data_IF_229597345199
#
_entry.id   IF_229597345199
#
_cell.length_a   1.000
_cell.length_b   1.000
_cell.length_c   1.000
_cell.angle_alpha   90.00
_cell.angle_beta   90.00
_cell.angle_gamma   90.00
#
_symmetry.space_group_name_H-M   'P 1'
#
loop_
_entity.id
_entity.type
_entity.pdbx_description
1 polymer ?
#
# COMPACT_ATOMS: atom_id res chain seq x y z
N UNK A 1 -17.83 13.36 -21.44
CA UNK A 1 -17.29 12.33 -20.49
C UNK A 1 -16.65 12.91 -19.43
N UNK A 2 -16.56 12.56 -17.93
CA UNK A 2 -16.11 12.91 -16.83
C UNK A 2 -14.63 12.58 -16.69
N UNK A 3 -13.78 14.17 -16.64
CA UNK A 3 -12.65 13.63 -16.47
C UNK A 3 -12.27 13.34 -15.03
N UNK A 4 -12.84 12.67 -14.48
CA UNK A 4 -12.70 11.93 -12.90
C UNK A 4 -12.26 10.46 -13.02
N UNK A 5 -11.71 10.21 -13.99
CA UNK A 5 -11.54 8.51 -14.21
C UNK A 5 -9.85 8.10 -13.77
N UNK A 6 -8.95 8.56 -13.61
CA UNK A 6 -7.34 8.60 -13.21
C UNK A 6 -6.73 8.20 -11.67
N UNK A 7 -7.61 9.63 -11.32
CA UNK A 7 -6.83 9.79 -9.90
C UNK A 7 -6.67 8.14 -9.10
N UNK A 8 -5.27 8.33 -8.79
CA UNK A 8 -4.91 6.82 -7.44
C UNK A 8 -3.98 7.82 -6.14
N UNK A 9 -4.82 7.60 -5.05
CA UNK A 9 -3.91 8.01 -3.65
C UNK A 9 -3.01 6.96 -3.24
N UNK A 10 -1.92 7.19 -3.63
CA UNK A 10 -0.56 6.38 -2.82
C UNK A 10 -0.19 6.56 -1.26
N UNK A 11 -0.92 5.74 -0.54
CA UNK A 11 -0.26 6.23 0.83
C UNK A 11 1.12 4.98 1.32
N UNK A 12 1.83 5.42 1.46
CA UNK A 12 2.87 4.51 1.98
C UNK A 12 3.10 4.80 3.24
N UNK A 13 4.04 4.05 3.55
CA UNK A 13 3.84 3.39 5.18
C UNK A 13 4.85 2.34 5.55
N UNK A 14 4.61 1.63 6.73
CA UNK A 14 5.41 0.63 6.64
C UNK A 14 4.32 -0.09 8.24
N UNK A 15 4.47 -1.23 7.97
CA UNK A 15 4.18 -2.53 9.06
C UNK A 15 5.07 -3.65 9.34
N UNK A 16 5.00 -3.97 10.60
CA UNK A 16 5.63 -4.96 11.78
C UNK A 16 4.83 -6.71 11.25
N UNK A 17 5.89 -7.23 10.29
CA UNK A 17 5.47 -8.92 10.80
C UNK A 17 5.40 -9.13 12.16
N UNK A 18 4.34 -10.54 12.10
CA UNK A 18 3.54 -10.50 13.60
C UNK A 18 3.30 -12.11 13.12
N UNK A 19 3.10 -12.39 11.93
CA UNK A 19 3.07 -14.05 11.94
C UNK A 19 3.84 -14.70 11.01
N UNK A 20 4.31 -15.94 10.65
CA UNK A 20 5.37 -16.73 9.60
C UNK A 20 4.14 -16.41 9.08
N UNK A 21 4.73 -15.77 7.25
CA UNK A 21 3.86 -15.43 6.13
C UNK A 21 4.31 -17.22 5.25
N UNK A 22 4.21 -18.40 5.38
CA UNK A 22 4.62 -19.90 5.09
C UNK A 22 6.52 -19.26 4.62
N UNK A 23 7.21 -18.60 5.84
CA UNK A 23 8.46 -18.53 5.66
C UNK A 23 9.13 -17.18 4.74
N UNK A 24 7.98 -16.65 3.80
CA UNK A 24 8.46 -15.27 3.01
C UNK A 24 8.83 -14.33 4.10
N UNK A 25 8.22 -14.23 5.23
CA UNK A 25 8.75 -12.69 5.89
C UNK A 25 8.68 -13.30 7.57
N UNK A 26 10.17 -12.57 7.60
CA UNK A 26 10.86 -13.11 8.97
C UNK A 26 10.20 -12.27 10.02
N UNK A 27 9.05 -13.18 10.98
CA UNK A 27 8.34 -12.61 12.17
C UNK A 27 8.94 -11.60 13.09
N UNK A 28 9.03 -10.23 13.29
CA UNK A 28 9.42 -9.36 14.08
C UNK A 28 10.00 -7.91 13.00
N UNK A 29 10.16 -8.37 11.44
CA UNK A 29 10.83 -7.70 11.02
C UNK A 29 9.71 -6.68 9.95
N UNK A 30 9.90 -5.68 9.99
CA UNK A 30 9.34 -4.51 9.77
C UNK A 30 9.51 -4.21 8.16
N UNK A 31 8.24 -3.80 7.29
CA UNK A 31 8.21 -4.04 5.82
C UNK A 31 7.63 -2.63 5.25
N UNK A 32 8.15 -2.17 4.54
CA UNK A 32 7.57 -0.82 3.65
C UNK A 32 6.04 -1.23 3.38
N UNK A 33 5.07 -0.68 3.45
CA UNK A 33 4.08 -0.68 2.48
C UNK A 33 3.64 0.56 1.81
N UNK A 34 2.92 0.04 0.53
CA UNK A 34 2.06 1.32 -0.28
C UNK A 34 0.76 0.53 -0.61
N UNK A 35 -0.06 1.54 -0.08
CA UNK A 35 -1.62 0.93 -0.51
C UNK A 35 -2.11 2.21 -1.43
N UNK A 36 -3.03 1.42 -2.39
CA UNK A 36 -2.93 2.33 -3.58
C UNK A 36 -4.33 2.44 -3.69
N UNK A 37 -5.54 3.38 -3.75
CA UNK A 37 -6.90 3.49 -3.51
C UNK A 37 -7.48 4.51 -5.35
N UNK A 38 -8.72 4.30 -5.56
CA UNK A 38 -9.51 5.15 -6.10
C UNK A 38 -10.52 5.99 -5.60
N UNK A 39 -10.22 5.61 -4.32
CA UNK A 39 -11.22 6.27 -3.19
C UNK A 39 -10.37 7.85 -2.75
N UNK A 40 -11.25 8.89 -3.09
CA UNK A 40 -11.01 9.63 -2.42
C UNK A 40 -11.08 10.28 -0.77
N UNK A 41 -12.07 8.98 -0.35
CA UNK A 41 -12.06 9.09 1.06
C UNK A 41 -11.11 8.31 1.37
N UNK A 42 -9.81 8.08 1.68
CA UNK A 42 -8.89 7.30 1.92
C UNK A 42 -8.30 7.60 3.43
N UNK A 43 -8.88 8.34 3.73
CA UNK A 43 -8.43 9.10 4.82
C UNK A 43 -9.42 8.06 6.19
N UNK A 44 -10.88 8.22 6.18
CA UNK A 44 -11.58 6.90 6.20
C UNK A 44 -11.71 5.85 6.35
N UNK A 45 -10.77 5.36 4.80
CA UNK A 45 -10.32 4.15 4.32
C UNK A 45 -9.16 3.59 5.26
N UNK A 46 -8.52 4.03 5.52
CA UNK A 46 -7.30 4.08 6.35
C UNK A 46 -7.19 3.15 7.55
N UNK A 47 -8.60 3.36 8.09
CA UNK A 47 -8.65 2.35 9.27
C UNK A 47 -9.45 0.90 8.81
N UNK A 48 -10.11 0.91 7.69
CA UNK A 48 -10.36 -0.26 7.23
C UNK A 48 -9.26 -1.12 7.09
N UNK A 49 -8.39 -0.30 6.31
CA UNK A 49 -6.78 -0.76 5.68
C UNK A 49 -5.90 -1.56 6.65
N UNK A 50 -6.11 -0.74 7.56
CA UNK A 50 -5.26 -1.41 8.82
C UNK A 50 -5.79 -2.20 9.52
N UNK A 51 -7.04 -2.18 9.87
CA UNK A 51 -7.81 -3.70 10.18
C UNK A 51 -7.84 -5.19 9.21
N UNK A 52 -7.36 -4.81 7.82
CA UNK A 52 -7.29 -5.72 6.83
C UNK A 52 -5.89 -6.30 6.80
N UNK A 53 -5.06 -5.33 6.76
CA UNK A 53 -3.53 -6.01 7.22
C UNK A 53 -3.27 -6.25 8.23
N UNK A 54 -3.95 -6.12 9.32
CA UNK A 54 -3.54 -6.82 10.66
C UNK A 54 -4.59 -8.43 10.48
N UNK A 55 -5.43 -8.48 9.86
CA UNK A 55 -5.82 -9.71 9.59
C UNK A 55 -5.08 -10.63 8.98
N UNK A 56 -4.04 -9.85 8.00
CA UNK A 56 -2.77 -10.43 6.99
C UNK A 56 -2.02 -10.97 7.97
N UNK A 57 -1.84 -10.73 9.10
CA UNK A 57 -0.82 -10.97 10.26
C UNK A 57 0.09 -9.93 10.22
N UNK A 58 0.04 -8.25 10.51
CA UNK A 58 0.59 -7.04 10.47
C UNK A 58 0.45 -6.53 11.34
N UNK A 59 1.47 -6.03 12.53
CA UNK A 59 1.11 -5.18 13.37
C UNK A 59 1.83 -3.75 13.31
N UNK A 60 1.96 -2.84 14.32
CA UNK A 60 2.11 -1.68 14.25
C UNK A 60 2.57 -0.59 12.89
N UNK A 61 1.02 -0.85 12.35
CA UNK A 61 0.97 -0.16 10.90
C UNK A 61 0.56 0.86 10.96
N UNK A 62 1.54 2.04 10.18
CA UNK A 62 1.71 3.22 9.99
C UNK A 62 1.98 3.89 8.62
N UNK A 63 1.03 4.87 8.16
CA UNK A 63 0.97 5.37 7.13
C UNK A 63 1.45 6.60 7.03
N UNK A 64 2.79 7.17 6.27
CA UNK A 64 3.06 8.56 6.70
C UNK A 64 3.27 9.45 5.82
N UNK A 65 3.26 9.14 4.48
CA UNK A 65 2.92 9.78 3.36
C UNK A 65 1.49 9.54 2.78
N UNK A 66 0.94 10.59 1.86
CA UNK A 66 -0.60 9.91 0.75
C UNK A 66 0.08 11.07 -0.67
N UNK A 67 0.42 10.75 -1.72
CA UNK A 67 0.32 11.09 -2.75
C UNK A 67 -0.84 11.32 -4.02
N UNK A 68 -0.97 12.02 -4.21
CA UNK A 68 -2.15 12.05 -5.57
C UNK A 68 -1.34 11.63 -6.78
N UNK A 69 -1.52 11.04 -7.44
CA UNK A 69 -1.14 10.73 -8.59
C UNK A 69 -2.48 10.31 -9.92
N UNK A 70 -1.92 11.52 -10.83
CA UNK A 70 -2.95 11.82 -11.71
C UNK A 70 -2.99 10.85 -13.23
N UNK A 71 -1.53 10.49 -13.20
CA UNK A 71 -1.14 10.08 -14.40
C UNK A 71 -0.06 8.94 -13.95
N UNK A 72 0.08 7.23 -14.79
CA UNK A 72 0.70 6.69 -14.13
C UNK A 72 1.93 6.37 -14.69
N UNK A 73 2.28 7.30 -15.85
CA UNK A 73 3.54 7.90 -16.48
C UNK A 73 4.65 8.55 -15.62
N UNK A 74 4.03 9.23 -14.37
CA UNK A 74 4.63 9.72 -13.15
C UNK A 74 5.71 8.78 -12.37
N UNK A 75 5.33 7.45 -12.67
CA UNK A 75 5.55 6.19 -11.58
C UNK A 75 6.70 5.53 -12.78
N UNK A 76 7.57 5.74 -11.85
CA UNK A 76 8.77 5.02 -12.76
C UNK A 76 9.29 3.21 -12.53
N UNK A 77 8.69 2.58 -11.64
CA UNK A 77 9.18 1.94 -10.66
C UNK A 77 7.80 0.83 -10.90
N UNK A 78 7.97 -0.55 -11.68
CA UNK A 78 7.22 -1.34 -11.89
C UNK A 78 6.23 -2.00 -10.96
N UNK A 79 6.86 -2.12 -9.80
CA UNK A 79 5.54 -2.70 -8.60
C UNK A 79 4.60 -1.51 -8.73
N UNK A 80 5.34 0.07 -8.65
CA UNK A 80 4.16 0.98 -8.64
C UNK A 80 3.25 1.11 -9.55
N UNK A 81 3.92 1.03 -11.02
CA UNK A 81 2.75 0.89 -11.99
C UNK A 81 1.60 -0.13 -12.14
N UNK A 82 2.32 -1.33 -11.64
CA UNK A 82 1.23 -2.47 -11.67
C UNK A 82 0.63 -2.72 -10.79
N UNK A 83 1.02 -1.81 -9.44
CA UNK A 83 0.02 -1.53 -7.96
C UNK A 83 -0.82 -0.40 -9.01
N UNK A 84 -0.72 0.39 -8.96
CA UNK A 84 -1.44 1.83 -9.92
C UNK A 84 -2.56 0.98 -10.80
N UNK A 85 -2.47 0.10 -11.59
CA UNK A 85 -3.23 -0.80 -12.39
C UNK A 85 -4.43 -1.53 -11.85
N UNK A 86 -3.85 -2.54 -10.64
CA UNK A 86 -4.51 -3.12 -10.11
C UNK A 86 -5.63 -2.22 -8.95
N UNK A 87 -5.07 -1.07 -8.62
CA UNK A 87 -6.27 -0.21 -8.21
C UNK A 87 -6.90 0.50 -8.86
N UNK A 88 -6.74 0.61 -10.58
CA UNK A 88 -7.87 1.30 -10.97
C UNK A 88 -8.69 0.24 -11.68
N UNK A 89 -8.50 -1.19 -11.19
CA UNK A 89 -9.36 -2.32 -11.82
C UNK A 89 -10.27 -3.21 -10.48
N UNK A 90 -9.69 -2.73 -9.25
CA UNK A 90 -10.30 -3.37 -7.91
C UNK A 90 -10.69 -2.18 -7.54
N UNK A 91 -10.32 -1.25 -7.36
CA UNK A 91 -10.53 0.29 -6.67
C UNK A 91 -9.33 -0.13 -5.42
N UNK A 92 -8.67 -0.93 -5.34
CA UNK A 92 -7.95 -1.21 -4.50
C UNK A 92 -6.61 -2.03 -4.51
N UNK A 93 -5.02 -1.37 -4.12
CA UNK A 93 -4.04 -2.46 -4.28
C UNK A 93 -3.41 -2.83 -3.54
N UNK A 94 -2.78 -3.47 -2.87
CA UNK A 94 -1.68 -3.37 -1.47
C UNK A 94 -0.56 -3.76 -1.99
N UNK A 95 0.72 -3.58 -1.98
CA UNK A 95 1.63 -3.80 -1.86
C UNK A 95 2.74 -3.72 -0.38
N UNK A 96 3.63 -4.67 -0.56
CA UNK A 96 4.81 -5.22 0.94
C UNK A 96 5.42 -5.25 -0.16
N UNK A 97 7.02 -4.23 0.55
CA UNK A 97 8.44 -4.58 -0.16
C UNK A 97 8.92 -5.31 1.01
N UNK A 98 9.55 -6.79 -0.53
CA UNK A 98 9.99 -7.99 -0.14
C UNK A 98 11.14 -7.87 1.27
N UNK A 99 12.17 -6.48 1.27
CA UNK A 99 13.27 -6.50 2.24
C UNK A 99 12.93 -5.78 3.20
N UNK A 100 13.18 -6.15 4.38
CA UNK A 100 12.91 -5.34 5.39
C UNK A 100 13.61 -3.92 5.55
N UNK A 101 13.35 -3.30 6.53
CA UNK A 101 14.01 -1.89 6.64
C UNK A 101 14.97 -2.21 7.64
N UNK A 102 15.85 -2.03 7.14
CA UNK A 102 17.47 -2.32 7.84
C UNK A 102 17.63 -0.70 8.85
N UNK A 103 17.22 -0.76 9.91
CA UNK A 103 17.99 0.18 10.55
C UNK A 103 19.64 -0.12 10.40
N UNK A 104 20.59 1.50 10.05
CA UNK A 104 21.62 1.32 10.34
C UNK A 104 22.11 1.88 11.55
#
# INVERSE_FOLDING_TARGET
>A
MNNSDNTVYVLSGYAKCSTTHNGKYTLGNKHSIGLLTTDENYQGNIKQLKTFIKGLGWESITFCTVEKVDDISTLSNDVLISSFIRAKENGQSLVVNDHPITMH
#
